data_IF_834195099501
#
_entry.id   IF_834195099501
#
_cell.length_a   1.000
_cell.length_b   1.000
_cell.length_c   1.000
_cell.angle_alpha   90.00
_cell.angle_beta   90.00
_cell.angle_gamma   90.00
#
_symmetry.space_group_name_H-M   'P 1'
#
loop_
_entity.id
_entity.type
_entity.pdbx_description
1 polymer ?
#
# COMPACT_ATOMS: atom_id res chain seq x y z
N UNK A 1 5.50 3.13 -4.62
CA UNK A 1 6.31 2.13 -5.64
C UNK A 1 7.64 2.75 -5.95
N UNK A 2 8.67 2.49 -5.94
CA UNK A 2 10.24 3.01 -5.66
C UNK A 2 10.85 2.22 -6.78
N UNK A 3 11.51 2.22 -7.86
CA UNK A 3 12.44 0.76 -8.41
C UNK A 3 13.80 1.39 -8.08
N UNK A 4 14.25 2.59 -7.72
CA UNK A 4 15.86 2.51 -7.17
C UNK A 4 16.19 3.53 -6.21
N UNK A 5 16.66 3.18 -5.54
CA UNK A 5 17.78 4.09 -4.10
C UNK A 5 17.64 4.88 -3.79
N UNK A 6 17.76 5.59 -5.84
CA UNK A 6 18.49 7.31 -5.68
C UNK A 6 16.73 7.91 -5.28
N UNK A 7 15.70 7.42 -5.98
CA UNK A 7 14.30 8.00 -5.75
C UNK A 7 13.86 7.84 -4.37
N UNK A 8 14.28 6.68 -3.63
CA UNK A 8 13.41 6.63 -2.39
C UNK A 8 14.57 7.55 -0.85
N UNK A 9 15.40 8.60 -1.64
CA UNK A 9 16.32 8.83 -0.89
C UNK A 9 15.77 10.54 -0.73
N UNK A 10 15.29 10.96 -2.23
CA UNK A 10 13.92 12.10 -2.12
C UNK A 10 12.70 12.02 -1.96
N UNK A 11 12.46 11.22 -2.11
CA UNK A 11 10.48 11.43 -1.93
C UNK A 11 10.39 11.03 -0.33
N UNK A 12 11.67 10.30 0.36
CA UNK A 12 11.20 10.11 1.89
C UNK A 12 11.85 11.12 2.77
N UNK A 13 12.56 12.28 2.61
CA UNK A 13 13.08 12.66 3.32
C UNK A 13 12.17 13.39 4.62
N UNK A 14 11.09 13.54 4.06
CA UNK A 14 10.03 14.50 4.12
C UNK A 14 8.90 14.14 4.63
N UNK A 15 8.09 13.43 3.70
CA UNK A 15 6.43 13.04 2.76
C UNK A 15 6.23 11.46 3.26
N UNK A 16 6.89 10.09 2.91
CA UNK A 16 6.32 9.48 2.92
C UNK A 16 6.36 8.62 4.10
N UNK A 17 5.62 8.36 4.67
CA UNK A 17 6.14 7.62 5.89
C UNK A 17 6.44 5.82 5.87
N UNK A 18 6.10 5.57 4.48
CA UNK A 18 6.36 4.04 4.09
C UNK A 18 7.21 4.03 2.65
N UNK A 19 8.39 3.41 2.16
CA UNK A 19 8.58 3.23 0.67
C UNK A 19 8.16 1.30 0.02
N UNK A 20 7.88 1.30 -0.71
CA UNK A 20 7.97 -0.23 -1.28
C UNK A 20 8.76 -0.29 -2.32
N UNK A 21 9.90 -0.75 -1.98
CA UNK A 21 11.23 -0.94 -2.79
C UNK A 21 10.76 -2.20 -3.84
N UNK A 22 10.92 -2.25 -4.82
CA UNK A 22 10.61 -3.54 -6.21
C UNK A 22 11.64 -2.69 -7.31
N UNK A 23 11.61 -4.36 -8.02
CA UNK A 23 12.14 -3.76 -9.30
C UNK A 23 11.18 -4.22 -10.74
N UNK A 24 11.54 -3.81 -11.97
CA UNK A 24 10.33 -4.91 -12.31
C UNK A 24 9.39 -4.02 -12.82
N UNK A 25 8.90 -2.93 -12.60
CA UNK A 25 7.94 -2.21 -12.59
C UNK A 25 6.56 -1.84 -13.85
N UNK A 26 7.21 -2.02 -15.17
CA UNK A 26 6.67 -2.70 -15.67
C UNK A 26 5.93 -4.08 -15.83
N UNK A 27 6.40 -4.90 -15.14
CA UNK A 27 5.70 -6.58 -15.17
C UNK A 27 4.83 -6.24 -13.69
N UNK A 28 4.47 -5.03 -13.05
CA UNK A 28 4.01 -4.90 -12.09
C UNK A 28 4.72 -4.93 -10.85
N UNK A 29 6.20 -4.81 -10.95
CA UNK A 29 7.06 -4.80 -9.62
C UNK A 29 7.67 -6.56 -9.33
N UNK A 30 8.94 -6.51 -9.34
CA UNK A 30 9.47 -8.07 -8.65
C UNK A 30 10.76 -7.79 -7.50
N UNK A 31 10.78 -9.19 -7.06
CA UNK A 31 11.97 -8.69 -5.81
C UNK A 31 13.09 -7.93 -6.19
N UNK A 32 13.36 -7.05 -5.36
CA UNK A 32 14.30 -6.15 -5.83
C UNK A 32 16.05 -6.94 -5.20
N UNK A 33 17.02 -6.35 -5.96
CA UNK A 33 18.01 -7.35 -5.97
C UNK A 33 18.74 -7.40 -4.28
N UNK A 34 19.54 -7.92 -4.05
CA UNK A 34 20.47 -7.61 -2.46
C UNK A 34 20.87 -6.24 -2.92
N UNK A 35 22.05 -5.87 -3.74
CA UNK A 35 22.30 -4.44 -3.61
C UNK A 35 21.23 -3.39 -3.60
N UNK A 36 20.12 -3.45 -4.04
CA UNK A 36 18.91 -2.15 -4.03
C UNK A 36 18.76 -2.12 -2.56
N UNK A 37 18.03 -3.31 -1.81
CA UNK A 37 17.55 -3.86 -0.50
C UNK A 37 18.43 -2.73 0.41
N UNK A 38 19.87 -3.25 0.00
CA UNK A 38 21.15 -2.87 1.15
C UNK A 38 21.05 -1.46 1.14
N UNK A 39 21.42 -0.85 -0.17
CA UNK A 39 21.51 0.43 -0.70
C UNK A 39 20.14 1.51 -0.26
N UNK A 40 18.18 1.17 -0.57
CA UNK A 40 17.38 1.12 0.26
C UNK A 40 17.70 1.79 1.54
N UNK A 41 17.87 0.66 2.29
CA UNK A 41 18.52 0.54 3.87
C UNK A 41 19.35 1.58 4.02
N UNK A 42 20.49 1.96 4.20
CA UNK A 42 20.83 2.84 4.36
C UNK A 42 20.76 4.36 3.69
N UNK A 43 20.09 4.47 3.16
CA UNK A 43 19.31 5.75 2.31
C UNK A 43 18.31 5.96 3.38
N UNK A 44 17.16 5.63 3.58
CA UNK A 44 16.45 5.38 4.48
C UNK A 44 16.22 4.93 5.88
N UNK A 45 16.79 6.31 6.44
CA UNK A 45 17.14 6.04 8.02
C UNK A 45 15.86 6.34 9.07
N UNK A 46 14.96 6.90 8.19
CA UNK A 46 13.68 7.42 8.98
C UNK A 46 12.25 6.93 8.31
N UNK A 47 12.10 6.51 7.06
CA UNK A 47 11.07 6.11 6.51
C UNK A 47 11.16 4.21 6.29
N UNK A 48 10.07 3.41 6.58
CA UNK A 48 9.83 2.15 6.96
C UNK A 48 9.98 1.66 5.18
N UNK A 49 10.48 0.36 5.33
CA UNK A 49 11.22 0.17 4.17
C UNK A 49 10.44 -1.26 4.34
N UNK A 50 9.96 -1.33 3.09
CA UNK A 50 8.58 -2.60 2.60
C UNK A 50 9.48 -3.20 1.53
N UNK A 51 9.94 -4.59 1.23
CA UNK A 51 10.50 -4.91 0.36
C UNK A 51 9.49 -6.08 -0.72
N UNK A 52 9.21 -5.61 -2.12
CA UNK A 52 8.18 -6.74 -2.61
C UNK A 52 8.71 -7.97 -2.86
N UNK A 53 8.35 -9.14 -2.46
CA UNK A 53 8.55 -10.82 -2.60
C UNK A 53 7.89 -11.36 -3.96
N UNK A 54 8.27 -11.28 -4.71
CA UNK A 54 7.49 -11.59 -6.04
C UNK A 54 8.72 -11.81 -6.98
N UNK A 55 9.00 -13.44 -7.22
CA UNK A 55 10.21 -13.94 -7.97
C UNK A 55 9.85 -13.68 -9.88
N UNK A 56 8.48 -13.20 -9.97
CA UNK A 56 8.57 -12.74 -11.42
C UNK A 56 6.93 -12.20 -11.79
N UNK A 57 6.78 -11.66 -12.71
CA UNK A 57 5.68 -11.04 -13.48
C UNK A 57 4.69 -12.19 -13.81
N UNK A 58 3.24 -11.79 -14.35
CA UNK A 58 2.20 -12.53 -14.57
C UNK A 58 1.42 -13.09 -12.98
N UNK A 59 0.62 -13.94 -12.98
CA UNK A 59 0.15 -14.75 -12.12
C UNK A 59 0.32 -14.94 -10.80
N UNK A 60 -0.48 -15.62 -9.63
CA UNK A 60 0.31 -14.76 -8.48
C UNK A 60 -0.10 -16.96 -7.71
N UNK A 61 0.23 -17.74 -8.54
CA UNK A 61 -0.12 -19.14 -8.83
C UNK A 61 1.48 -19.61 -8.88
N UNK A 62 1.95 -19.68 -7.76
CA UNK A 62 3.56 -20.18 -7.58
C UNK A 62 4.10 -21.61 -7.64
N UNK A 63 5.18 -22.25 -8.22
CA UNK A 63 5.35 -23.35 -7.97
C UNK A 63 6.01 -23.38 -6.99
N UNK A 64 6.76 -25.13 -6.32
CA UNK A 64 7.27 -25.30 -5.35
C UNK A 64 8.87 -24.14 -4.69
N UNK A 65 9.05 -24.18 -5.92
CA UNK A 65 10.48 -23.84 -6.57
C UNK A 65 10.64 -22.28 -6.10
N UNK A 66 9.61 -21.32 -6.82
CA UNK A 66 9.08 -20.05 -6.69
C UNK A 66 8.57 -19.78 -5.20
N UNK A 67 8.36 -20.72 -4.61
CA UNK A 67 8.10 -20.35 -2.96
C UNK A 67 9.28 -20.60 -2.33
N UNK A 68 10.10 -21.44 -2.87
CA UNK A 68 11.67 -21.63 -2.48
C UNK A 68 12.45 -20.07 -2.31
N UNK A 69 12.24 -19.96 -3.63
CA UNK A 69 12.61 -18.44 -3.87
C UNK A 69 12.67 -17.16 -3.13
N UNK A 70 10.91 -16.86 -2.85
CA UNK A 70 10.03 -16.13 -2.14
C UNK A 70 10.72 -16.53 -0.95
N UNK A 71 11.21 -17.61 -0.26
CA UNK A 71 11.38 -17.67 1.27
C UNK A 71 12.78 -17.30 1.52
N UNK A 72 13.72 -17.78 0.89
CA UNK A 72 15.15 -16.98 0.66
C UNK A 72 15.03 -15.37 0.46
N UNK A 73 13.85 -14.81 0.12
CA UNK A 73 14.12 -13.16 -0.28
C UNK A 73 14.02 -12.55 0.81
N UNK A 74 12.26 -13.35 1.45
CA UNK A 74 12.17 -12.50 2.70
C UNK A 74 13.28 -13.04 3.70
N UNK A 75 14.12 -14.03 4.14
CA UNK A 75 15.22 -13.90 5.16
C UNK A 75 16.05 -13.19 4.44
N UNK A 76 16.41 -12.54 3.39
CA UNK A 76 17.56 -11.59 2.88
C UNK A 76 17.17 -9.78 3.09
N UNK A 77 15.95 -9.93 2.75
CA UNK A 77 14.79 -8.94 3.29
C UNK A 77 15.11 -8.43 4.82
N UNK A 78 14.74 -9.05 5.31
CA UNK A 78 15.10 -8.84 7.04
C UNK A 78 16.44 -8.95 7.62
N UNK A 79 17.09 -9.54 7.31
CA UNK A 79 18.67 -9.88 7.23
C UNK A 79 19.26 -8.28 6.39
N UNK A 80 19.11 -7.84 5.75
CA UNK A 80 18.89 -6.40 5.80
C UNK A 80 18.15 -5.29 6.17
N UNK A 81 17.40 -5.59 7.06
CA UNK A 81 16.79 -4.66 7.94
C UNK A 81 16.43 -3.74 7.46
N UNK A 82 14.81 -4.84 6.38
CA UNK A 82 13.71 -4.06 5.87
C UNK A 82 12.73 -4.44 7.12
N UNK A 83 11.71 -2.96 7.23
CA UNK A 83 10.67 -2.77 8.52
C UNK A 83 9.58 -3.80 7.50
N UNK A 84 9.21 -4.13 6.54
CA UNK A 84 8.49 -4.91 5.62
C UNK A 84 8.48 -5.82 4.92
N UNK A 85 7.57 -6.68 4.29
CA UNK A 85 7.96 -7.30 3.15
C UNK A 85 6.24 -7.35 2.63
N UNK A 86 5.99 -7.46 1.23
CA UNK A 86 5.08 -7.44 0.39
C UNK A 86 4.97 -8.84 -0.51
N UNK A 87 3.88 -9.35 -0.56
CA UNK A 87 3.63 -10.39 -0.84
C UNK A 87 2.62 -10.79 -0.98
N UNK A 88 2.04 -12.44 -1.91
CA UNK A 88 0.59 -13.27 -1.70
C UNK A 88 0.74 -14.33 -2.60
N UNK A 89 -0.11 -15.08 -2.47
CA UNK A 89 -0.14 -16.24 -3.02
C UNK A 89 -1.27 -17.10 -2.97
N UNK A 90 -1.84 -17.13 -4.71
CA UNK A 90 -3.02 -18.15 -4.88
C UNK A 90 -2.95 -19.13 -5.80
N UNK A 91 -4.00 -20.12 -5.35
CA UNK A 91 -4.36 -21.32 -6.00
C UNK A 91 -4.45 -21.10 -7.29
N UNK A 92 -4.55 -22.22 -8.14
CA UNK A 92 -5.13 -22.41 -9.19
C UNK A 92 -6.67 -21.82 -9.39
N UNK A 93 -7.43 -22.22 -8.49
CA UNK A 93 -8.93 -21.83 -8.35
C UNK A 93 -9.03 -20.40 -8.15
N UNK A 94 -8.13 -19.22 -7.56
CA UNK A 94 -8.27 -17.69 -7.04
C UNK A 94 -8.58 -17.88 -5.91
N UNK A 95 -8.10 -18.36 -5.03
CA UNK A 95 -8.12 -18.58 -3.72
C UNK A 95 -7.09 -18.40 -2.84
N UNK A 96 -7.12 -17.75 -1.85
CA UNK A 96 -5.52 -17.50 -1.38
C UNK A 96 -5.16 -19.05 -0.76
N UNK A 97 -3.80 -19.31 -1.47
CA UNK A 97 -2.89 -20.42 -1.13
C UNK A 97 -2.22 -20.38 0.41
N UNK A 98 -3.40 -20.82 1.41
CA UNK A 98 -3.13 -20.90 2.81
C UNK A 98 -1.71 -21.42 3.12
N UNK A 99 -1.72 -22.81 2.84
CA UNK A 99 -0.31 -23.37 2.93
C UNK A 99 0.77 -22.55 2.55
N UNK A 100 0.76 -22.13 1.56
CA UNK A 100 2.34 -21.38 1.01
C UNK A 100 2.21 -20.51 1.74
N UNK A 101 1.26 -19.25 1.89
CA UNK A 101 1.31 -17.98 2.84
C UNK A 101 1.96 -17.99 4.10
N UNK A 102 1.53 -19.16 5.02
CA UNK A 102 1.97 -20.08 6.56
C UNK A 102 3.19 -20.21 6.24
N UNK A 103 3.95 -20.79 5.20
CA UNK A 103 5.36 -21.26 4.57
C UNK A 103 5.73 -20.08 4.92
N UNK A 104 5.76 -18.77 4.21
CA UNK A 104 6.23 -17.75 4.28
C UNK A 104 6.25 -16.88 5.13
N UNK A 105 4.70 -16.46 6.19
CA UNK A 105 4.56 -15.77 7.21
C UNK A 105 5.47 -16.56 8.27
N UNK A 106 5.80 -17.60 8.38
CA UNK A 106 7.12 -18.11 9.17
C UNK A 106 8.28 -17.89 9.48
N UNK A 107 8.68 -17.41 8.17
CA UNK A 107 10.17 -16.52 7.86
C UNK A 107 10.02 -15.34 8.15
N UNK A 108 9.19 -14.53 8.13
CA UNK A 108 8.76 -13.02 8.17
C UNK A 108 9.48 -12.13 9.82
N UNK A 109 9.19 -12.91 10.60
CA UNK A 109 9.75 -12.44 12.05
C UNK A 109 8.81 -11.73 12.69
N UNK A 110 9.86 -10.37 12.95
CA UNK A 110 8.87 -9.33 13.31
C UNK A 110 8.38 -8.08 12.58
N UNK A 111 8.68 -8.10 10.97
CA UNK A 111 8.65 -7.81 9.87
C UNK A 111 6.74 -7.56 9.61
N UNK A 112 6.55 -6.05 9.37
CA UNK A 112 5.13 -5.85 8.85
C UNK A 112 5.14 -6.50 7.39
N UNK A 113 3.92 -7.07 7.27
CA UNK A 113 3.05 -7.77 6.01
C UNK A 113 2.06 -7.18 5.42
N UNK A 114 2.44 -7.24 4.25
CA UNK A 114 1.15 -6.52 3.04
C UNK A 114 0.90 -7.34 2.34
N UNK A 115 -0.27 -8.35 2.06
CA UNK A 115 -0.49 -8.96 1.07
C UNK A 115 -0.75 -8.03 -0.27
N UNK A 116 -0.54 -8.09 -1.35
CA UNK A 116 -0.44 -7.33 -2.39
C UNK A 116 -1.90 -7.36 -3.10
N UNK A 117 -1.50 -6.94 -4.37
CA UNK A 117 -2.87 -6.96 -5.63
C UNK A 117 -2.76 -8.64 -6.17
N UNK A 118 -2.26 -9.52 -5.16
CA UNK A 118 -3.19 -10.63 -5.78
C UNK A 118 -4.35 -11.23 -5.21
N UNK A 119 -4.80 -10.03 -3.88
CA UNK A 119 -6.08 -9.96 -3.81
C UNK A 119 -7.08 -9.64 -4.70
N UNK A 120 -6.84 -8.90 -5.66
CA UNK A 120 -8.01 -8.24 -6.79
C UNK A 120 -7.66 -9.50 -7.81
N UNK A 121 -7.16 -10.29 -7.71
CA UNK A 121 -7.41 -11.56 -8.79
C UNK A 121 -7.90 -12.44 -7.84
N UNK A 122 -8.71 -12.41 -6.65
CA UNK A 122 -9.05 -13.33 -5.49
C UNK A 122 -10.40 -13.97 -6.18
N UNK A 123 -11.27 -14.87 -6.03
CA UNK A 123 -12.72 -15.28 -6.41
C UNK A 123 -13.41 -14.40 -5.27
N UNK A 124 -13.45 -15.00 -4.48
CA UNK A 124 -14.31 -14.40 -3.28
C UNK A 124 -13.27 -13.02 -2.37
N UNK A 125 -13.50 -11.70 -2.58
CA UNK A 125 -13.03 -11.06 -2.05
C UNK A 125 -13.06 -10.83 -0.54
N UNK A 126 -14.33 -11.21 -0.40
CA UNK A 126 -14.68 -10.94 1.34
C UNK A 126 -14.40 -12.30 2.29
N UNK A 127 -13.96 -13.72 1.38
CA UNK A 127 -13.79 -14.74 2.34
C UNK A 127 -12.31 -14.51 2.40
N UNK A 128 -11.55 -13.86 1.28
CA UNK A 128 -10.10 -14.09 0.66
C UNK A 128 -9.47 -12.83 2.38
N UNK A 129 -10.44 -11.90 2.15
CA UNK A 129 -10.29 -10.93 3.77
C UNK A 129 -10.06 -11.78 5.24
N UNK A 130 -10.88 -12.14 5.48
CA UNK A 130 -11.27 -13.01 6.22
C UNK A 130 -9.83 -13.81 6.60
N UNK A 131 -9.80 -14.65 5.33
CA UNK A 131 -8.27 -15.62 5.81
C UNK A 131 -6.97 -15.15 5.70
N UNK A 132 -6.86 -13.70 5.17
CA UNK A 132 -5.44 -12.80 5.03
C UNK A 132 -5.54 -12.20 6.69
N UNK A 133 -6.83 -11.94 7.45
CA UNK A 133 -6.66 -11.56 8.62
C UNK A 133 -6.37 -12.23 9.57
N UNK A 134 -6.68 -13.49 9.46
CA UNK A 134 -6.41 -14.91 9.95
C UNK A 134 -4.49 -15.11 9.98
N UNK A 135 -4.46 -15.14 8.91
CA UNK A 135 -2.84 -15.28 8.94
C UNK A 135 -2.10 -14.25 9.44
N UNK A 136 -2.28 -13.27 9.77
CA UNK A 136 -1.69 -12.23 10.44
C UNK A 136 -1.31 -11.32 9.67
N UNK A 137 -1.34 -11.03 8.63
CA UNK A 137 -1.23 -9.66 7.84
C UNK A 137 -1.94 -8.68 7.82
N UNK A 138 -0.50 -7.25 8.04
CA UNK A 138 -1.07 -6.18 8.60
C UNK A 138 -2.18 -5.43 7.55
N UNK A 139 -1.91 -5.62 6.61
CA UNK A 139 -2.48 -4.79 5.28
C UNK A 139 -2.98 -5.53 3.88
N UNK A 140 -3.90 -5.29 3.28
CA UNK A 140 -4.13 -5.72 2.08
C UNK A 140 -4.07 -4.64 0.94
N UNK A 141 -3.33 -4.35 0.06
CA UNK A 141 -2.91 -3.65 -0.92
C UNK A 141 -4.50 -4.18 -2.08
N UNK A 142 -5.11 -3.65 -2.64
CA UNK A 142 -6.28 -3.63 -3.40
C UNK A 142 -6.70 -2.29 -4.24
N UNK A 143 -6.91 -2.44 -5.16
CA UNK A 143 -8.16 -1.61 -6.51
C UNK A 143 -9.56 -1.95 -5.88
N UNK A 144 -9.93 -2.64 -5.12
CA UNK A 144 -11.35 -3.16 -4.96
C UNK A 144 -11.67 -4.30 -6.28
N UNK A 145 -10.72 -4.67 -6.32
CA UNK A 145 -10.72 -5.91 -7.61
C UNK A 145 -11.19 -5.07 -8.48
N UNK A 146 -10.90 -4.23 -9.22
CA UNK A 146 -11.50 -3.10 -10.39
C UNK A 146 -10.08 -2.88 -11.03
N UNK A 147 -10.44 -2.20 -12.25
CA UNK A 147 -9.22 -1.70 -13.01
C UNK A 147 -8.41 -0.85 -12.11
N UNK A 148 -8.52 -0.16 -11.33
CA UNK A 148 -8.45 1.18 -10.57
C UNK A 148 -9.28 1.86 -9.43
N UNK A 149 -8.29 2.08 -8.42
CA UNK A 149 -8.82 2.44 -6.95
C UNK A 149 -10.45 2.98 -6.92
N UNK A 150 -10.35 4.08 -8.12
CA UNK A 150 -11.74 4.92 -8.49
C UNK A 150 -13.10 4.24 -8.42
N UNK A 151 -12.96 2.98 -9.28
CA UNK A 151 -13.69 2.40 -9.76
C UNK A 151 -14.07 1.91 -8.72
N UNK A 152 -12.74 1.08 -7.56
CA UNK A 152 -13.38 0.19 -6.89
C UNK A 152 -14.19 0.96 -5.46
N UNK A 153 -14.24 1.75 -5.98
CA UNK A 153 -14.52 2.73 -4.29
C UNK A 153 -15.39 1.93 -3.99
N UNK A 154 -16.67 1.18 -4.27
CA UNK A 154 -17.49 0.64 -3.70
C UNK A 154 -17.32 -0.53 -2.99
N UNK A 155 -16.31 -1.56 -3.45
CA UNK A 155 -15.68 -2.40 -2.93
C UNK A 155 -14.68 -2.39 -1.92
N UNK A 156 -13.84 -1.38 -1.70
CA UNK A 156 -13.26 -0.83 -1.13
C UNK A 156 -14.40 -0.31 0.76
N UNK A 157 -14.98 0.61 -0.11
CA UNK A 157 -15.56 0.85 1.32
C UNK A 157 -16.42 -0.45 1.60
N UNK A 158 -16.70 -1.76 1.49
CA UNK A 158 -17.20 -2.77 1.99
C UNK A 158 -15.81 -3.48 2.64
N UNK A 159 -15.27 -3.37 2.41
CA UNK A 159 -13.68 -3.80 2.49
C UNK A 159 -13.25 -3.49 3.80
N UNK A 160 -13.54 -1.85 4.20
CA UNK A 160 -12.94 -0.99 5.23
C UNK A 160 -13.74 -1.82 6.27
N UNK A 161 -15.02 -1.54 5.88
CA UNK A 161 -16.43 -2.16 6.98
C UNK A 161 -16.28 -2.73 7.51
N UNK A 162 -15.83 -4.42 6.51
CA UNK A 162 -15.82 -5.58 6.94
C UNK A 162 -14.43 -6.21 7.55
N UNK A 163 -13.38 -5.67 7.38
CA UNK A 163 -12.19 -5.30 7.90
C UNK A 163 -12.03 -5.08 9.53
N UNK A 164 -13.30 -3.50 9.69
CA UNK A 164 -13.44 -3.34 11.03
C UNK A 164 -11.88 -2.89 12.29
N UNK A 165 -10.93 -2.60 11.39
CA UNK A 165 -10.03 -2.42 12.23
C UNK A 165 -9.17 -3.19 12.29
N UNK A 166 -9.21 -4.92 11.81
CA UNK A 166 -8.63 -6.03 12.36
C UNK A 166 -7.15 -6.07 10.98
N UNK A 167 -7.42 -5.58 9.90
CA UNK A 167 -6.15 -4.95 9.02
C UNK A 167 -6.82 -3.84 8.08
N UNK A 168 -5.41 -3.16 7.93
CA UNK A 168 -5.33 -2.08 6.75
C UNK A 168 -6.16 -2.27 5.31
N UNK A 169 -6.91 -1.68 5.01
CA UNK A 169 -7.41 -1.86 4.15
C UNK A 169 -6.69 -0.77 3.03
N UNK A 170 -5.52 -0.38 2.20
CA UNK A 170 -4.98 0.61 1.91
C UNK A 170 -5.25 0.63 -0.10
N UNK A 171 -6.12 1.03 -0.68
CA UNK A 171 -6.17 1.45 -2.01
C UNK A 171 -5.01 2.17 -2.33
N UNK A 172 -5.02 1.28 -4.01
CA UNK A 172 -3.88 1.31 -4.64
C UNK A 172 -4.34 1.28 -6.10
N UNK A 173 -3.66 1.48 -7.24
CA UNK A 173 -3.20 1.79 -8.62
C UNK A 173 -4.39 2.83 -9.11
N UNK A 174 -3.48 3.31 -9.36
CA UNK A 174 -4.07 4.74 -10.44
C UNK A 174 -4.29 6.27 -9.49
N UNK A 175 -4.08 5.71 -7.75
CA UNK A 175 -4.61 6.87 -7.00
C UNK A 175 -3.35 8.06 -7.15
N UNK A 176 -3.21 9.38 -7.29
CA UNK A 176 -2.83 10.14 -7.42
C UNK A 176 -3.40 11.69 -6.60
N UNK A 177 -2.65 12.88 -6.42
CA UNK A 177 -3.29 13.71 -5.58
C UNK A 177 -4.75 14.40 -6.23
N UNK A 178 -4.87 14.36 -7.45
CA UNK A 178 -6.55 14.57 -7.93
C UNK A 178 -7.53 14.00 -7.69
N UNK A 179 -7.62 12.60 -6.92
CA UNK A 179 -8.44 11.33 -6.40
C UNK A 179 -8.08 10.80 -5.28
N UNK A 180 -6.99 11.44 -4.78
CA UNK A 180 -7.09 10.58 -3.19
C UNK A 180 -8.17 10.91 -2.32
N UNK A 181 -8.63 11.89 -2.21
CA UNK A 181 -9.41 12.55 -1.58
C UNK A 181 -10.50 12.27 -1.21
N UNK A 182 -11.15 11.85 -2.92
CA UNK A 182 -12.55 11.39 -2.95
C UNK A 182 -12.40 9.44 -2.55
N UNK A 183 -11.04 9.16 -2.65
CA UNK A 183 -11.00 8.04 -2.04
C UNK A 183 -11.37 7.67 -0.10
N UNK A 184 -10.28 8.91 0.03
CA UNK A 184 -10.32 8.33 1.17
C UNK A 184 -11.70 8.90 1.86
N UNK A 185 -12.41 9.93 1.23
CA UNK A 185 -14.03 10.44 2.09
C UNK A 185 -14.89 8.90 1.56
N UNK A 186 -14.71 8.37 0.51
CA UNK A 186 -15.82 7.58 0.00
C UNK A 186 -15.40 6.40 0.45
N UNK A 187 -14.58 5.84 1.29
CA UNK A 187 -13.77 4.41 1.46
C UNK A 187 -13.64 4.13 2.53
N UNK A 188 -13.27 5.38 3.87
CA UNK A 188 -12.89 5.46 4.68
C UNK A 188 -11.52 5.10 5.28
N UNK A 189 -10.70 4.71 3.76
CA UNK A 189 -9.27 4.28 4.12
C UNK A 189 -8.36 5.26 4.56
N UNK A 190 -7.37 4.97 5.04
CA UNK A 190 -6.31 5.89 5.69
C UNK A 190 -5.24 5.69 5.42
N UNK A 191 -4.51 4.30 4.48
CA UNK A 191 -3.74 4.70 4.53
C UNK A 191 -3.48 4.41 2.52
N UNK A 192 -2.83 4.73 1.87
CA UNK A 192 -2.63 4.47 0.54
C UNK A 192 -1.57 4.14 -0.13
N UNK A 193 -1.43 3.66 -1.64
CA UNK A 193 -0.23 3.38 -2.28
C UNK A 193 -0.60 4.08 -3.53
N UNK A 194 0.57 4.63 -4.04
CA UNK A 194 0.75 5.05 -5.22
C UNK A 194 2.15 5.27 -6.00
N UNK A 195 2.33 5.69 -7.32
CA UNK A 195 4.05 5.48 -7.59
C UNK A 195 4.63 6.85 -7.80
N UNK A 196 3.37 7.70 -7.74
CA UNK A 196 3.89 9.29 -7.65
C UNK A 196 4.81 9.34 -9.23
N UNK A 197 4.66 8.58 -10.02
CA UNK A 197 5.61 8.78 -11.07
C UNK A 197 5.55 10.00 -11.72
N UNK A 198 7.32 10.64 -12.31
CA UNK A 198 7.33 11.28 -13.52
C UNK A 198 8.32 10.83 -14.29
N UNK A 199 8.39 10.86 -15.76
CA UNK A 199 9.59 10.42 -16.80
C UNK A 199 10.19 11.43 -17.19
N UNK A 200 11.68 10.90 -16.68
CA UNK A 200 13.00 11.65 -16.94
C UNK A 200 13.74 11.30 -18.02
N UNK A 201 14.26 12.03 -19.39
CA UNK A 201 15.02 11.89 -20.15
C UNK A 201 16.11 11.18 -19.44
N UNK A 202 17.11 10.17 -20.16
CA UNK A 202 18.32 9.42 -20.55
C UNK A 202 19.35 10.37 -19.81
N UNK A 203 20.27 10.55 -19.15
CA UNK A 203 21.83 11.34 -19.66
C UNK A 203 22.39 10.34 -20.81
N UNK A 204 21.91 9.63 -21.48
CA UNK A 204 22.91 9.19 -22.49
C UNK A 204 22.67 9.62 -23.66
N UNK A 205 23.70 10.31 -24.12
CA UNK A 205 23.86 10.91 -25.47
C UNK A 205 24.23 10.75 -26.85
N UNK A 206 24.97 9.69 -26.64
CA UNK A 206 24.29 8.39 -27.95
C UNK A 206 23.04 7.34 -27.77
N UNK A 207 22.16 7.16 -28.89
CA UNK A 207 21.17 6.83 -28.75
C UNK A 207 21.30 6.10 -29.81
N UNK A 208 21.11 4.79 -30.07
CA UNK A 208 20.74 4.12 -31.48
C UNK A 208 18.81 3.51 -31.43
N UNK A 209 18.76 4.32 -32.27
CA UNK A 209 17.08 3.86 -32.58
C UNK A 209 16.95 2.75 -33.78
N UNK A 210 17.99 1.51 -33.64
CA UNK A 210 17.45 0.84 -34.64
C UNK A 210 17.25 -0.39 -33.81
N UNK A 211 17.61 -0.25 -32.08
CA UNK A 211 17.65 -1.30 -31.41
C UNK A 211 16.90 -0.77 -30.54
N UNK A 212 15.79 -2.23 -29.91
CA UNK A 212 15.29 -2.17 -28.69
C UNK A 212 15.36 -3.23 -27.89
N UNK A 213 15.42 -2.87 -26.48
CA UNK A 213 16.29 -3.96 -25.98
C UNK A 213 14.75 -4.26 -24.61
N UNK A 214 13.57 -4.02 -25.00
CA UNK A 214 12.32 -4.03 -24.53
C UNK A 214 11.57 -5.61 -25.65
N UNK A 215 11.32 -7.18 -24.79
CA UNK A 215 10.81 -8.02 -25.39
C UNK A 215 9.99 -7.73 -25.68
N UNK A 216 8.30 -8.80 -24.67
CA UNK A 216 7.09 -8.34 -25.04
C UNK A 216 6.51 -6.73 -24.46
N UNK A 217 7.10 -6.40 -23.54
CA UNK A 217 7.30 -5.36 -23.14
C UNK A 217 7.85 -4.21 -24.03
N UNK A 218 6.69 -3.22 -24.16
CA UNK A 218 7.45 -2.03 -24.65
C UNK A 218 8.08 -0.72 -24.15
N UNK A 219 9.82 -0.71 -23.88
CA UNK A 219 10.29 -0.14 -23.23
C UNK A 219 10.69 1.33 -23.38
N UNK A 220 10.59 2.26 -23.39
CA UNK A 220 11.31 3.49 -24.14
C UNK A 220 12.66 3.69 -23.45
N UNK A 221 13.87 3.04 -24.26
CA UNK A 221 15.13 2.83 -24.16
C UNK A 221 16.12 4.16 -23.21
N UNK A 222 15.57 5.14 -23.50
CA UNK A 222 15.83 6.59 -23.09
C UNK A 222 15.23 7.46 -22.03
N UNK A 223 14.28 7.01 -21.60
CA UNK A 223 13.10 7.69 -20.25
C UNK A 223 13.22 6.57 -19.17
N UNK A 224 13.58 7.24 -18.11
CA UNK A 224 13.34 6.48 -16.86
C UNK A 224 12.01 7.02 -16.22
N UNK A 225 11.23 6.00 -15.86
CA UNK A 225 10.29 6.47 -14.51
C UNK A 225 10.67 6.60 -13.31
N UNK A 226 10.47 7.54 -12.58
CA UNK A 226 10.90 8.03 -11.27
C UNK A 226 9.72 8.59 -10.23
N UNK A 227 9.90 8.30 -9.19
CA UNK A 227 8.98 8.73 -7.95
C UNK A 227 9.61 10.38 -8.19
N UNK A 228 8.37 10.78 -8.55
CA UNK A 228 8.69 12.31 -7.91
C UNK A 228 7.91 12.84 -6.50
N UNK A 229 9.12 13.65 -6.05
CA UNK A 229 8.80 14.32 -4.67
C UNK A 229 7.71 15.23 -4.48
N UNK A 230 7.39 16.18 -5.44
CA UNK A 230 6.55 16.76 -5.34
C UNK A 230 4.99 16.42 -5.95
N UNK A 231 4.86 15.10 -6.34
CA UNK A 231 3.70 14.62 -6.80
C UNK A 231 3.47 13.52 -5.35
N UNK A 232 4.45 13.20 -4.35
CA UNK A 232 4.44 12.54 -3.03
C UNK A 232 3.86 13.90 -2.07
N UNK A 233 4.15 15.04 -2.27
CA UNK A 233 4.16 15.95 -1.32
C UNK A 233 2.92 16.51 -1.27
N UNK A 234 2.17 16.90 -2.99
CA UNK A 234 1.23 17.36 -3.44
C UNK A 234 0.13 15.86 -2.67
N UNK A 235 -0.07 14.96 -2.67
CA UNK A 235 -0.67 13.66 -2.05
C UNK A 235 -0.59 14.08 -0.62
N UNK A 236 0.46 13.62 -0.14
CA UNK A 236 0.10 14.09 1.51
C UNK A 236 -0.32 15.40 2.32
N UNK A 237 -0.03 16.97 1.66
CA UNK A 237 -0.97 17.80 1.06
C UNK A 237 -2.57 17.82 1.52
N UNK A 238 -3.04 17.63 0.43
CA UNK A 238 -4.70 16.99 0.27
C UNK A 238 -5.24 15.99 1.71
N UNK A 239 -4.43 15.02 1.80
CA UNK A 239 -4.88 14.25 3.37
C UNK A 239 -4.71 15.07 4.41
N UNK A 240 -3.84 15.71 5.08
CA UNK A 240 -3.53 16.53 5.62
C UNK A 240 -4.62 17.52 6.20
N UNK A 241 -5.23 18.16 5.03
CA UNK A 241 -6.21 18.99 4.95
C UNK A 241 -7.69 18.31 5.58
N UNK A 242 -7.60 17.24 5.02
CA UNK A 242 -8.70 16.37 5.53
C UNK A 242 -8.97 15.94 6.68
N UNK A 243 -8.09 15.52 7.48
CA UNK A 243 -7.63 15.12 8.82
C UNK A 243 -7.79 16.52 9.81
N UNK A 244 -7.42 17.78 9.25
CA UNK A 244 -7.56 18.70 10.04
C UNK A 244 -9.16 19.19 10.34
N UNK A 245 -9.82 18.77 8.83
CA UNK A 245 -11.43 19.34 8.97
C UNK A 245 -12.15 18.68 9.72
N UNK A 246 -11.36 16.92 10.04
CA UNK A 246 -12.48 15.93 10.40
C UNK A 246 -12.16 15.97 12.10
N UNK A 247 -10.91 16.51 12.45
CA UNK A 247 -10.79 17.16 14.09
C UNK A 247 -11.31 17.80 14.00
N UNK A 248 -10.99 19.03 13.86
CA UNK A 248 -11.96 20.42 13.59
C UNK A 248 -14.03 19.81 13.84
N UNK A 249 -14.49 19.20 13.04
CA UNK A 249 -15.61 18.30 13.62
C UNK A 249 -15.97 17.92 14.33
N UNK A 250 -14.96 16.34 14.98
CA UNK A 250 -14.79 15.94 15.93
C UNK A 250 -15.19 16.50 17.21
N UNK A 251 -14.06 17.66 16.73
CA UNK A 251 -14.15 18.52 18.53
C UNK A 251 -15.79 19.87 19.00
N UNK A 252 -16.14 20.05 17.49
CA UNK A 252 -17.69 20.97 17.41
C UNK A 252 -18.65 19.47 17.98
N UNK A 253 -18.56 18.46 17.30
CA UNK A 253 -19.48 17.91 17.40
C UNK A 253 -19.33 17.23 19.54
N UNK A 254 -18.10 17.05 19.57
CA UNK A 254 -17.74 16.74 21.25
C UNK A 254 -18.78 17.78 22.17
N UNK A 255 -18.35 19.47 21.35
CA UNK A 255 -18.58 20.35 22.21
C UNK A 255 -20.12 20.54 22.31
N UNK A 256 -20.98 20.45 20.92
CA UNK A 256 -22.38 20.27 21.25
C UNK A 256 -22.90 18.85 21.56
N UNK A 257 -22.00 17.93 21.79
CA UNK A 257 -22.97 17.09 23.00
C UNK A 257 -22.75 17.45 24.68
N UNK A 258 -21.76 18.33 24.80
CA UNK A 258 -21.45 18.71 26.13
C UNK A 258 -22.44 19.71 26.40
N UNK A 259 -23.23 20.50 25.30
CA UNK A 259 -24.08 21.21 25.62
C UNK A 259 -25.34 20.83 25.91
N UNK A 260 -25.38 19.51 25.05
CA UNK A 260 -26.48 19.21 25.08
C UNK A 260 -26.80 18.37 26.58
N UNK A 261 -25.94 17.61 27.05
CA UNK A 261 -26.13 17.21 28.39
C UNK A 261 -26.39 17.73 29.39
N UNK A 262 -25.53 19.29 29.47
CA UNK A 262 -25.92 20.58 30.17
C UNK A 262 -27.15 20.77 30.24
N UNK A 263 -27.69 20.80 29.31
CA UNK A 263 -29.01 21.46 29.26
C UNK A 263 -30.29 20.49 29.85
N UNK A 264 -29.90 19.18 29.68
CA UNK A 264 -30.44 18.02 29.83
C UNK A 264 -30.65 17.88 31.56
N UNK A 265 -29.25 18.05 31.85
CA UNK A 265 -29.26 18.02 33.68
C UNK A 265 -29.65 19.17 34.21
N UNK A 266 -30.20 20.47 33.47
CA UNK A 266 -30.92 21.70 33.91
C UNK A 266 -31.83 21.74 33.86
N UNK A 267 -32.74 20.69 33.23
CA UNK A 267 -34.08 20.36 33.27
C UNK A 267 -34.45 19.38 34.01
N UNK A 268 -33.52 17.98 34.39
CA UNK A 268 -34.08 17.23 35.31
C UNK A 268 -34.43 17.73 37.10
N UNK A 269 -33.32 18.71 37.15
CA UNK A 269 -33.24 19.50 38.32
C UNK A 269 -34.57 20.30 38.72
N UNK A 270 -35.06 21.01 37.85
CA UNK A 270 -35.95 21.52 38.01
C UNK A 270 -37.29 21.06 38.35
N UNK A 271 -37.75 19.81 38.26
CA UNK A 271 -38.62 18.89 38.23
C UNK A 271 -38.88 18.20 39.74
N UNK A 272 -37.83 18.58 40.65
CA UNK A 272 -37.68 17.66 42.18
C UNK A 272 -37.92 18.68 42.82
N UNK A 273 -37.98 20.00 42.59
CA UNK A 273 -38.48 21.40 43.63
C UNK A 273 -40.19 21.26 43.79
N UNK A 274 -41.06 20.57 43.45
CA UNK A 274 -42.61 20.71 43.18
C UNK A 274 -43.05 19.34 43.66
N UNK A 275 -42.10 19.26 44.75
CA UNK A 275 -43.06 18.40 46.42
C UNK A 275 -43.22 18.83 47.81
#
# INVERSE_FOLDING_TARGET
MCEFCRECSQSTRRWAYRVELCAGIPEGGTTPSFGEIRMARQLLQHTKLHVIIRPRGGDFLYTQLEQEIMLHDIKVARQLGADGVVFGCLTAEGNVDIPAMKKLMNAVGDMSVTFHRAFDMCREPKEALEQIIELGCHRILTSGTEANAVKGIPTLKELVEQADGRIIIMPGCGVNPDNILQIAEETGAKEFHFSGRSSQESDMIFRNPKVSMGGTVKIEEYQKDVTDPEIVKAAMEVLAQKDEKDEALEKKNKEARAKARKKKNEFDDDDDELD
#
